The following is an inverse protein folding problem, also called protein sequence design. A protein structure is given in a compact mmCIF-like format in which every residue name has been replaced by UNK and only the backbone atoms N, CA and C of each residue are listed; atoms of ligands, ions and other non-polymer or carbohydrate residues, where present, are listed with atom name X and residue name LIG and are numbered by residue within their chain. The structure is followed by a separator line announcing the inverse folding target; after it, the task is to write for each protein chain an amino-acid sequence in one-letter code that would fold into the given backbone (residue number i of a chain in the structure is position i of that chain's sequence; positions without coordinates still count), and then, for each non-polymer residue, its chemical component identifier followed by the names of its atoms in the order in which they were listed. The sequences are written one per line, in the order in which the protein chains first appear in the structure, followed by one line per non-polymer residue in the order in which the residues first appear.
data_IF_904962732929
#
_entry.id   IF_904962732929
#
_cell.length_a   1.000
_cell.length_b   1.000
_cell.length_c   1.000
_cell.angle_alpha   90.00
_cell.angle_beta   90.00
_cell.angle_gamma   90.00
#
_symmetry.space_group_name_H-M   'P 1'
#
loop_
_entity.id
_entity.type
_entity.pdbx_description
1 polymer ?
#
# COMPACT_ATOMS: atom_id res chain seq x y z
N UNK A 1 -16.64 8.01 7.91
CA UNK A 1 -15.45 7.47 8.48
C UNK A 1 -15.05 8.54 9.06
N UNK A 2 -13.98 8.65 10.31
CA UNK A 2 -13.22 9.29 10.85
C UNK A 2 -12.17 9.50 9.96
N UNK A 3 -11.15 10.13 9.74
CA UNK A 3 -9.97 10.81 8.75
C UNK A 3 -9.22 9.54 9.25
N UNK A 4 -8.99 8.67 10.46
CA UNK A 4 -8.73 7.70 11.06
C UNK A 4 -9.00 6.36 10.73
N UNK A 5 -10.18 6.22 10.09
CA UNK A 5 -10.92 4.60 9.70
C UNK A 5 -10.69 5.00 8.23
N UNK A 6 -11.11 6.32 7.65
CA UNK A 6 -10.76 6.38 6.36
C UNK A 6 -9.18 5.97 5.62
N UNK A 7 -8.33 6.06 6.96
CA UNK A 7 -6.74 6.25 6.28
C UNK A 7 -6.86 4.41 6.28
N UNK A 8 -7.29 4.10 7.39
CA UNK A 8 -7.08 2.34 7.27
C UNK A 8 -7.94 1.82 6.30
N UNK A 9 -9.06 2.08 5.89
CA UNK A 9 -9.57 1.46 4.79
C UNK A 9 -8.94 1.77 3.71
N UNK A 10 -8.44 3.02 3.21
CA UNK A 10 -7.75 3.16 1.94
C UNK A 10 -6.55 2.32 1.85
N UNK A 11 -6.00 2.26 2.89
CA UNK A 11 -4.46 1.81 3.10
C UNK A 11 -4.72 0.32 3.02
N UNK A 12 -6.07 -0.74 3.49
CA UNK A 12 -6.44 -1.99 3.47
C UNK A 12 -6.38 -2.02 2.18
N UNK A 13 -7.63 -1.76 0.65
CA UNK A 13 -8.35 -2.01 0.28
C UNK A 13 -7.49 -1.67 -1.05
N UNK A 14 -6.88 -0.52 -1.50
CA UNK A 14 -5.57 0.03 -2.18
C UNK A 14 -4.87 -0.59 -2.97
N UNK A 15 -4.70 -1.45 -3.82
CA UNK A 15 -3.06 -1.87 -4.66
C UNK A 15 -2.38 -1.64 -4.23
N UNK A 16 -1.79 -0.19 -4.81
CA UNK A 16 -0.41 0.15 -4.78
C UNK A 16 -0.64 1.51 -4.15
N UNK A 17 1.02 1.66 -3.63
CA UNK A 17 1.15 2.79 -2.48
C UNK A 17 0.80 4.13 -2.97
N UNK A 18 0.60 4.53 -4.30
CA UNK A 18 0.40 5.71 -5.02
C UNK A 18 -0.93 5.70 -5.26
N UNK A 19 -1.79 4.88 -5.45
CA UNK A 19 -3.02 5.10 -5.20
C UNK A 19 -3.50 5.43 -4.23
N UNK A 20 -2.97 4.86 -3.24
CA UNK A 20 -3.57 4.96 -1.79
C UNK A 20 -3.33 6.14 -0.95
N UNK A 21 -2.44 6.87 -1.40
CA UNK A 21 -1.71 8.15 -1.14
C UNK A 21 -2.87 9.74 -1.67
N UNK A 22 -3.04 9.18 -3.15
CA UNK A 22 -3.60 10.19 -4.01
C UNK A 22 -5.44 10.21 -3.78
N UNK A 23 -5.85 8.38 -2.79
CA UNK A 23 -7.44 8.45 -2.38
C UNK A 23 -7.53 9.22 -0.57
N UNK A 24 -6.17 8.98 -0.46
CA UNK A 24 -6.34 9.35 1.31
C UNK A 24 -6.22 10.99 1.47
N UNK A 25 -5.03 11.78 0.64
CA UNK A 25 -4.67 12.81 0.46
C UNK A 25 -5.87 13.89 0.89
N UNK A 26 -7.27 13.71 -0.10
CA UNK A 26 -8.16 15.00 0.42
C UNK A 26 -8.93 14.52 1.86
N UNK A 27 -8.82 13.79 2.06
CA UNK A 27 -9.52 13.76 3.59
C UNK A 27 -8.47 13.94 4.81
N UNK A 28 -7.02 14.48 4.61
CA UNK A 28 -6.12 15.11 5.12
C UNK A 28 -5.06 14.38 5.69
N UNK A 29 -4.21 15.48 6.52
CA UNK A 29 -2.88 14.40 6.56
C UNK A 29 -3.14 13.05 7.72
N UNK A 30 -3.75 13.22 8.42
CA UNK A 30 -4.08 12.03 9.43
C UNK A 30 -4.16 10.68 8.81
N UNK A 31 -5.03 10.99 7.35
CA UNK A 31 -5.52 10.04 7.07
C UNK A 31 -4.63 8.85 5.66
N UNK A 32 -4.11 10.36 5.63
CA UNK A 32 -2.76 10.15 4.26
C UNK A 32 -1.41 9.30 5.01
N UNK A 33 -1.51 9.40 6.33
CA UNK A 33 -0.36 8.78 7.11
C UNK A 33 -0.44 7.33 7.63
N UNK A 34 -1.70 7.34 8.11
CA UNK A 34 -2.16 6.17 8.38
C UNK A 34 -2.53 5.60 7.12
N UNK A 35 -3.28 5.71 6.68
CA UNK A 35 -2.97 4.48 4.78
C UNK A 35 -1.59 4.18 4.07
N UNK A 36 -0.73 4.45 4.59
CA UNK A 36 0.98 4.94 4.14
C UNK A 36 1.37 3.47 4.95
N UNK A 37 0.93 3.55 6.48
CA UNK A 37 1.34 2.98 7.80
C UNK A 37 0.62 1.77 7.07
N UNK A 38 -0.61 1.69 6.97
CA UNK A 38 -1.91 0.50 7.12
C UNK A 38 -1.23 -0.03 5.53
N UNK A 39 -0.69 0.30 4.41
CA UNK A 39 -0.44 -0.31 3.24
C UNK A 39 1.36 -0.80 3.59
N UNK A 40 2.07 -0.09 3.70
CA UNK A 40 3.17 -0.72 4.19
C UNK A 40 3.78 -1.48 5.17
N UNK A 41 3.13 -1.73 5.92
CA UNK A 41 2.86 -2.58 6.82
C UNK A 41 2.52 -3.85 6.39
N UNK A 42 1.18 -4.26 5.46
CA UNK A 42 1.33 -5.33 5.11
C UNK A 42 2.21 -5.90 3.76
N UNK A 43 3.00 -4.96 3.22
CA UNK A 43 3.98 -5.09 2.38
C UNK A 43 5.28 -5.66 2.96
N UNK A 44 5.23 -4.85 4.37
CA UNK A 44 6.96 -5.42 5.19
C UNK A 44 5.60 -7.13 5.90
N UNK A 45 4.65 -7.19 6.77
CA UNK A 45 4.20 -8.45 6.65
C UNK A 45 4.00 -9.65 5.56
N UNK A 46 4.24 -9.46 4.22
CA UNK A 46 4.53 -10.14 3.40
C UNK A 46 5.43 -11.05 3.49
N UNK A 47 7.14 -10.79 4.02
CA UNK A 47 7.93 -11.59 4.34
C UNK A 47 7.80 -12.43 5.16
N UNK A 48 7.60 -11.87 6.51
CA UNK A 48 7.38 -12.96 7.57
C UNK A 48 6.40 -13.93 7.37
N UNK A 49 5.00 -13.61 6.53
CA UNK A 49 4.33 -14.09 6.46
C UNK A 49 4.66 -15.34 5.35
N UNK A 50 5.41 -14.95 4.46
CA UNK A 50 5.85 -16.27 3.37
C UNK A 50 7.44 -16.85 3.99
N UNK A 51 7.64 -16.57 4.74
CA UNK A 51 8.78 -16.97 5.50
C UNK A 51 8.22 -18.46 6.18
N UNK A 52 6.89 -17.98 7.10
CA UNK A 52 6.13 -18.85 8.13
C UNK A 52 5.91 -20.17 7.13
N UNK A 53 4.92 -19.57 5.92
CA UNK A 53 4.30 -20.54 5.03
C UNK A 53 5.07 -21.18 4.57
N UNK A 54 6.67 -21.26 4.01
CA UNK A 54 7.60 -21.74 3.32
C UNK A 54 7.83 -22.60 4.27
N UNK A 55 8.08 -22.67 5.60
CA UNK A 55 7.87 -23.37 7.00
C UNK A 55 7.11 -24.50 7.04
N UNK A 56 6.15 -23.70 7.37
CA UNK A 56 4.87 -24.60 7.18
C UNK A 56 4.47 -26.25 6.14
N UNK A 57 4.85 -25.45 4.74
CA UNK A 57 5.03 -26.26 3.87
C UNK A 57 5.93 -27.03 3.63
N UNK A 58 7.26 -26.98 4.02
CA UNK A 58 8.42 -27.95 3.86
C UNK A 58 8.54 -28.86 5.35
N UNK A 59 8.00 -28.91 5.98
CA UNK A 59 7.07 -29.66 7.08
C UNK A 59 6.21 -30.90 6.72
N UNK A 60 5.50 -30.44 5.45
CA UNK A 60 4.19 -31.70 5.29
C UNK A 60 5.03 -32.36 3.44
N UNK A 61 6.63 -32.02 3.66
CA UNK A 61 7.10 -32.74 3.05
C UNK A 61 7.25 -32.12 1.01
N UNK A 62 6.54 -30.90 1.48
CA UNK A 62 6.85 -30.33 -0.30
C UNK A 62 8.15 -29.51 -0.20
N UNK A 63 8.81 -29.29 -1.60
CA UNK A 63 9.32 -28.25 -1.85
C UNK A 63 9.80 -27.33 -0.82
N UNK A 64 10.62 -26.94 0.32
CA UNK A 64 10.70 -25.75 1.21
C UNK A 64 11.07 -24.53 -0.20
N UNK A 65 9.99 -23.58 -0.11
CA UNK A 65 10.29 -22.18 -0.73
C UNK A 65 11.89 -21.63 -0.35
N UNK A 66 12.72 -21.48 -0.76
CA UNK A 66 14.02 -21.11 -0.38
C UNK A 66 13.91 -20.00 -0.30
N UNK A 67 14.41 -19.72 0.92
CA UNK A 67 14.34 -18.75 1.45
C UNK A 67 15.65 -17.14 0.88
N UNK A 68 16.35 -17.63 -0.15
CA UNK A 68 17.42 -16.81 -1.16
C UNK A 68 16.08 -16.58 -2.36
N UNK A 69 15.39 -16.88 -2.55
CA UNK A 69 14.11 -16.78 -3.41
C UNK A 69 13.07 -15.50 -2.98
N UNK A 70 12.74 -14.97 -1.68
CA UNK A 70 11.99 -14.46 -1.00
C UNK A 70 12.37 -12.53 -1.60
N UNK A 71 11.55 -11.81 -2.30
CA UNK A 71 12.08 -10.46 -2.99
C UNK A 71 11.54 -9.42 -1.48
N UNK A 72 12.99 -9.40 -1.29
CA UNK A 72 13.27 -8.58 -0.12
C UNK A 72 12.49 -7.09 -0.99
N UNK A 73 11.51 -6.24 0.01
CA UNK A 73 11.27 -4.84 -0.75
C UNK A 73 12.27 -3.95 0.17
N UNK A 74 13.43 -3.70 -0.36
CA UNK A 74 14.86 -3.27 -0.09
C UNK A 74 14.03 -1.58 0.27
N UNK A 75 12.86 -1.05 -0.24
CA UNK A 75 12.61 0.42 -0.03
C UNK A 75 11.89 0.54 1.32
N UNK A 76 11.37 -0.79 1.96
CA UNK A 76 11.26 -0.73 3.45
C UNK A 76 11.79 -0.34 4.43
N UNK A 77 13.42 -0.62 4.34
CA UNK A 77 14.27 -0.26 4.79
C UNK A 77 14.36 1.81 4.68
N UNK A 78 14.32 1.78 3.80
CA UNK A 78 14.76 3.34 3.37
C UNK A 78 13.13 3.78 4.25
N UNK A 79 12.03 3.50 3.71
CA UNK A 79 10.91 4.39 4.61
C UNK A 79 11.00 4.41 6.14
N UNK A 80 11.62 3.39 6.72
CA UNK A 80 11.85 3.05 8.21
C UNK A 80 12.83 4.29 8.72
N UNK A 81 13.81 3.94 7.90
CA UNK A 81 14.68 5.46 8.10
C UNK A 81 14.46 7.02 8.17
N UNK A 82 13.65 6.78 7.13
CA UNK A 82 12.78 8.65 6.94
C UNK A 82 11.55 9.12 7.98
N UNK A 83 11.23 7.77 8.03
CA UNK A 83 9.86 7.61 9.49
C UNK A 83 10.73 8.17 10.22
N UNK A 84 11.68 7.26 10.66
CA UNK A 84 12.37 7.68 12.16
C UNK A 84 12.80 9.18 12.05
N UNK A 85 13.94 9.25 10.83
CA UNK A 85 14.26 10.76 11.48
C UNK A 85 13.22 11.42 11.24
N UNK A 86 12.14 11.39 10.83
CA UNK A 86 10.31 12.33 10.75
C UNK A 86 10.05 12.53 12.50
N UNK A 87 10.36 11.43 13.06
CA UNK A 87 9.81 11.18 14.29
C UNK A 87 11.05 12.10 15.20
N UNK A 88 12.19 11.84 15.09
CA UNK A 88 13.02 12.51 16.01
C UNK A 88 13.17 14.42 14.97
N UNK A 89 12.36 14.32 14.69
CA UNK A 89 12.32 15.66 13.81
C UNK A 89 13.28 16.11 13.69
N UNK A 90 14.35 15.47 12.74
CA UNK A 90 15.83 16.08 12.31
C UNK A 90 15.12 16.55 11.22
N UNK A 91 14.52 17.18 10.76
CA UNK A 91 14.40 17.94 9.47
C UNK A 91 13.45 19.36 9.70
N UNK A 92 13.64 20.31 9.09
CA UNK A 92 13.10 21.45 9.46
C UNK A 92 11.25 21.15 9.14
N UNK A 93 10.24 21.64 9.30
CA UNK A 93 9.09 21.50 9.23
C UNK A 93 8.66 22.48 7.71
N UNK A 94 9.56 23.29 7.37
CA UNK A 94 9.21 23.86 5.61
C UNK A 94 9.82 22.56 4.80
N UNK A 95 10.95 22.17 4.73
CA UNK A 95 11.36 20.97 3.96
C UNK A 95 10.66 19.41 4.20
N UNK A 96 10.13 19.22 4.91
CA UNK A 96 9.14 18.07 5.09
C UNK A 96 7.60 18.22 4.15
N UNK A 97 7.05 19.54 4.64
CA UNK A 97 5.87 20.28 3.84
C UNK A 97 6.23 20.39 2.29
N UNK A 98 7.34 20.84 1.57
CA UNK A 98 7.99 20.61 0.21
C UNK A 98 7.99 19.38 0.07
N UNK A 99 8.81 18.44 0.43
CA UNK A 99 8.97 17.09 0.28
C UNK A 99 8.06 16.17 -0.24
N UNK A 100 6.99 16.51 1.26
CA UNK A 100 5.88 15.83 0.89
C UNK A 100 4.70 16.03 -0.26
N UNK A 101 4.87 17.63 -0.81
CA UNK A 101 4.17 17.74 -2.07
C UNK A 101 4.99 17.64 -3.14
N UNK A 102 6.08 17.47 -3.14
CA UNK A 102 6.81 17.53 -4.26
C UNK A 102 6.84 15.53 -4.66
N UNK A 103 6.80 14.66 -3.49
CA UNK A 103 6.64 13.53 -3.51
C UNK A 103 5.08 13.04 -4.40
N UNK A 104 4.05 14.02 -3.73
CA UNK A 104 2.45 13.53 -4.34
C UNK A 104 2.78 13.92 -5.89
N UNK A 105 3.04 15.02 -6.62
CA UNK A 105 3.63 15.18 -7.60
C UNK A 105 4.65 14.58 -8.38
N UNK A 106 5.24 14.00 -8.39
CA UNK A 106 6.07 12.80 -8.59
C UNK A 106 5.51 11.61 -8.99
N UNK A 107 4.77 10.66 -7.86
CA UNK A 107 3.99 9.86 -7.69
C UNK A 107 3.14 10.29 -8.86
N UNK A 108 2.01 11.04 -8.87
CA UNK A 108 0.88 11.27 -9.89
C UNK A 108 1.63 10.92 -11.38
N UNK A 109 2.68 11.94 -12.13
CA UNK A 109 3.44 11.91 -12.92
C UNK A 109 3.58 10.41 -12.77
N UNK A 110 4.19 9.67 -12.34
CA UNK A 110 4.77 8.37 -13.19
C UNK A 110 3.73 7.13 -12.67
N UNK A 111 2.35 7.86 -12.15
CA UNK A 111 1.31 6.80 -12.64
C UNK A 111 0.83 6.75 -13.71
N UNK A 112 0.87 8.09 -14.22
CA UNK A 112 0.49 8.73 -15.78
C UNK A 112 1.51 8.57 -16.82
N UNK A 113 2.73 7.85 -16.26
CA UNK A 113 3.99 7.35 -17.35
C UNK A 113 4.36 5.82 -17.58
N UNK A 114 3.03 5.37 -16.60
CA UNK A 114 3.52 4.00 -16.40
C UNK A 114 2.25 3.42 -17.76
N UNK A 115 0.79 3.84 -17.85
CA UNK A 115 -0.22 3.80 -18.20
C UNK A 115 0.08 3.42 -19.81
N UNK A 116 0.07 2.45 -20.51
CA UNK A 116 0.13 2.06 -21.92
C UNK A 116 -0.96 1.65 -22.78
N UNK A 117 -1.70 2.63 -23.00
CA UNK A 117 -2.82 3.03 -23.83
C UNK A 117 -2.72 2.27 -24.54
N UNK A 118 -1.95 1.64 -25.74
CA UNK A 118 -2.04 0.04 -26.64
C UNK A 118 -2.48 -0.89 -25.77
N UNK A 119 -1.49 -0.91 -24.68
CA UNK A 119 -1.64 -2.70 -24.01
C UNK A 119 -3.28 -2.39 -23.67
N UNK A 120 -3.56 -1.30 -23.05
CA UNK A 120 -5.01 -1.69 -22.66
C UNK A 120 -6.06 -1.96 -23.72
N UNK A 121 -5.63 -1.30 -24.82
CA UNK A 121 -6.42 -1.66 -25.75
C UNK A 121 -6.56 -3.00 -26.28
N UNK A 122 -5.54 -3.55 -26.45
CA UNK A 122 -5.08 -5.44 -26.50
C UNK A 122 -5.75 -5.96 -25.33
N UNK A 123 -5.66 -5.60 -24.18
CA UNK A 123 -6.36 -6.23 -23.24
C UNK A 123 -8.08 -6.38 -23.19
N UNK A 124 -8.72 -5.25 -23.58
CA UNK A 124 -10.16 -5.53 -23.59
C UNK A 124 -10.47 -5.29 -22.82
N UNK A 125 -12.03 -5.36 -22.44
CA UNK A 125 -12.94 -4.71 -21.01
C UNK A 125 -13.01 -5.89 -19.90
N UNK A 126 -12.41 -7.13 -20.61
CA UNK A 126 -12.93 -7.93 -19.50
C UNK A 126 -11.31 -7.93 -18.34
N UNK A 127 -10.70 -7.60 -18.07
CA UNK A 127 -9.96 -7.28 -16.84
C UNK A 127 -10.09 -5.88 -16.14
N UNK A 128 -11.07 -4.73 -17.06
CA UNK A 128 -11.77 -3.73 -15.83
C UNK A 128 -12.89 -3.77 -15.47
N UNK A 129 -13.29 -4.78 -15.97
CA UNK A 129 -14.74 -5.43 -15.19
C UNK A 129 -14.49 -6.30 -14.06
N UNK A 130 -13.98 -7.28 -14.34
CA UNK A 130 -12.88 -8.14 -13.35
C UNK A 130 -12.54 -7.21 -12.34
N UNK A 131 -11.59 -5.86 -12.28
CA UNK A 131 -10.62 -5.26 -10.98
C UNK A 131 -12.06 -4.62 -10.64
N UNK A 132 -12.81 -4.04 -11.32
CA UNK A 132 -13.82 -3.31 -11.01
C UNK A 132 -15.19 -4.02 -9.72
N UNK A 133 -15.22 -5.01 -10.16
CA UNK A 133 -16.43 -6.21 -9.33
C UNK A 133 -15.43 -6.72 -8.06
N UNK A 134 -13.97 -6.91 -8.14
CA UNK A 134 -13.19 -7.08 -7.23
C UNK A 134 -12.88 -5.84 -6.40
N UNK A 135 -12.90 -4.84 -7.01
CA UNK A 135 -12.18 -3.15 -6.07
C UNK A 135 -14.05 -2.85 -5.22
N UNK A 136 -15.09 -3.38 -5.64
CA UNK A 136 -16.66 -3.19 -5.33
C UNK A 136 -16.58 -4.23 -4.33
N UNK A 137 -16.38 -5.36 -4.03
CA UNK A 137 -16.42 -6.58 -3.24
C UNK A 137 -15.21 -6.36 -1.84
N UNK A 138 -13.71 -5.72 -2.21
CA UNK A 138 -12.94 -5.60 -1.32
C UNK A 138 -13.59 -4.34 -0.31
N UNK A 139 -14.08 -3.12 -1.32
CA UNK A 139 -14.58 -2.37 -0.56
C UNK A 139 -15.93 -2.06 0.34
N UNK A 140 -17.01 -3.04 0.21
CA UNK A 140 -18.07 -3.74 1.01
C UNK A 140 -17.37 -4.60 2.27
N UNK A 141 -16.22 -5.12 2.09
CA UNK A 141 -15.72 -6.30 3.11
C UNK A 141 -14.97 -5.39 4.42
N UNK A 142 -14.14 -4.08 3.32
CA UNK A 142 -13.50 -3.26 3.81
C UNK A 142 -14.06 -2.66 4.93
N UNK A 143 -15.31 -2.60 4.37
CA UNK A 143 -16.32 -1.20 5.07
C UNK A 143 -16.75 -1.69 6.17
N UNK A 144 -17.48 -2.86 6.25
CA UNK A 144 -17.88 -4.17 6.61
C UNK A 144 -16.81 -4.10 8.01
N UNK A 145 -15.34 -4.80 8.25
CA UNK A 145 -14.69 -4.94 8.95
C UNK A 145 -14.36 -3.57 10.10
N UNK A 146 -14.40 -2.51 9.56
CA UNK A 146 -14.30 -1.47 9.95
C UNK A 146 -15.33 -1.40 11.08
N UNK A 147 -16.23 -1.48 10.83
CA UNK A 147 -18.11 -1.23 11.25
C UNK A 147 -17.58 -2.47 12.39
N UNK A 148 -17.40 -3.75 12.05
CA UNK A 148 -16.77 -4.98 12.83
C UNK A 148 -16.19 -4.55 13.89
N UNK A 149 -15.18 -4.37 13.85
CA UNK A 149 -14.20 -4.20 14.67
C UNK A 149 -14.41 -3.02 15.68
N UNK A 150 -15.17 -1.81 15.10
CA UNK A 150 -15.16 -0.81 16.17
C UNK A 150 -14.31 0.33 15.91
N UNK A 151 -13.61 0.22 14.94
CA UNK A 151 -12.37 0.78 15.06
C UNK A 151 -12.67 1.99 13.55
#
# INVERSE_FOLDING_TARGET
MSPYEFGIFSGATLHELAHVIAAAAPDGQTSSDIAIVVKLGRVAFLAPVAIIFGWVYARQGQQAIALTRLPIPWFIFGFLIMAGCNTYQLFPGNLVVFLSSASIFLLTMAMGMNVKLSELKRAGYTPAVIGFIGSILLSIFGRLLIWLLHI
#
